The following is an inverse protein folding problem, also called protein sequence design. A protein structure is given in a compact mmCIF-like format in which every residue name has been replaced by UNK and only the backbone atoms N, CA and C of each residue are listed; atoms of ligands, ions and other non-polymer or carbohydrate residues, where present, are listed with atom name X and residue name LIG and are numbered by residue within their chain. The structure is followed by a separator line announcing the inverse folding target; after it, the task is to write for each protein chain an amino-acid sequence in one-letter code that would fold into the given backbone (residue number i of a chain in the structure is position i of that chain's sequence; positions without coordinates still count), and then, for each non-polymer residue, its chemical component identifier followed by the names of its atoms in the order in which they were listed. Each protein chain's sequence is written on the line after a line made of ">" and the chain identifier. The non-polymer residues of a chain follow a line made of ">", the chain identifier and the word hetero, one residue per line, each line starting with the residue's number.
data_IF_752396111537
#
_entry.id   IF_752396111537
#
_cell.length_a   1.000
_cell.length_b   1.000
_cell.length_c   1.000
_cell.angle_alpha   90.00
_cell.angle_beta   90.00
_cell.angle_gamma   90.00
#
_symmetry.space_group_name_H-M   'P 1'
#
loop_
_entity.id
_entity.type
_entity.pdbx_description
1 polymer ?
#
# COMPACT_ATOMS: atom_id res chain seq x y z
N UNK A 1 5.18 -5.74 -28.45
CA UNK A 1 6.78 -4.86 -28.90
C UNK A 1 6.48 -3.36 -28.50
N UNK A 2 7.37 -3.15 -27.31
CA UNK A 2 7.10 -1.45 -26.60
C UNK A 2 8.12 -0.65 -27.44
N UNK A 3 8.78 -0.40 -28.41
CA UNK A 3 9.60 0.55 -28.93
C UNK A 3 9.14 -0.11 -30.94
N UNK A 4 8.32 1.19 -31.10
CA UNK A 4 7.64 0.97 -32.45
C UNK A 4 8.27 2.56 -33.63
N UNK A 5 8.42 2.26 -34.51
CA UNK A 5 9.01 3.07 -35.83
C UNK A 5 7.33 3.80 -36.15
N UNK A 6 7.48 5.14 -35.67
CA UNK A 6 6.15 5.88 -36.39
C UNK A 6 6.36 6.49 -37.97
N UNK A 7 5.27 7.00 -38.80
CA UNK A 7 5.05 7.04 -39.62
C UNK A 7 6.10 7.91 -40.14
N UNK A 8 6.29 9.19 -39.44
CA UNK A 8 7.19 10.18 -39.75
C UNK A 8 8.52 9.93 -39.51
N UNK A 9 9.01 8.79 -39.13
CA UNK A 9 10.48 8.20 -39.17
C UNK A 9 10.97 8.17 -38.00
N UNK A 10 10.41 8.87 -36.99
CA UNK A 10 10.61 8.89 -35.39
C UNK A 10 10.20 7.67 -34.88
N UNK A 11 11.37 7.24 -33.16
CA UNK A 11 10.57 6.08 -32.72
C UNK A 11 9.93 6.58 -31.65
N UNK A 12 9.05 5.98 -31.01
CA UNK A 12 7.86 6.03 -29.79
C UNK A 12 8.15 4.22 -28.79
N UNK A 13 8.38 4.87 -27.45
CA UNK A 13 8.19 4.02 -26.53
C UNK A 13 6.71 3.66 -26.10
N UNK A 14 6.21 2.47 -25.80
CA UNK A 14 4.88 2.64 -25.45
C UNK A 14 4.82 0.89 -24.84
N UNK A 15 5.20 1.61 -23.38
CA UNK A 15 5.13 0.64 -22.30
C UNK A 15 3.74 0.63 -21.15
N UNK A 16 2.99 -0.42 -21.09
CA UNK A 16 1.86 -1.38 -19.82
C UNK A 16 2.22 -1.46 -18.95
N UNK A 17 2.34 -0.78 -17.88
CA UNK A 17 2.18 -0.66 -16.28
C UNK A 17 0.98 -1.43 -15.72
N UNK A 18 0.21 -2.28 -16.66
CA UNK A 18 -0.69 -2.91 -15.92
C UNK A 18 -1.85 -2.29 -15.69
N UNK A 19 -3.27 -2.58 -14.75
CA UNK A 19 -4.13 -1.58 -14.50
C UNK A 19 -3.83 -1.34 -13.17
N UNK A 20 -4.45 0.07 -12.84
CA UNK A 20 -4.71 0.95 -11.91
C UNK A 20 -5.42 0.03 -10.54
N UNK A 21 -4.91 -0.10 -9.42
CA UNK A 21 -5.59 -0.79 -8.35
C UNK A 21 -6.80 -0.74 -7.82
N UNK A 22 -7.63 0.67 -7.88
CA UNK A 22 -8.45 1.29 -7.90
C UNK A 22 -9.58 0.91 -9.03
N UNK A 23 -9.28 1.58 -10.07
CA UNK A 23 -9.95 2.08 -11.17
C UNK A 23 -9.77 1.13 -12.34
N UNK A 24 -9.16 -0.03 -12.12
CA UNK A 24 -9.06 -0.86 -13.11
C UNK A 24 -8.77 -0.58 -14.72
N UNK A 25 -8.63 0.58 -14.91
CA UNK A 25 -8.47 1.12 -16.02
C UNK A 25 -6.42 0.90 -15.96
N UNK A 26 -6.29 0.15 -17.75
CA UNK A 26 -4.87 0.18 -17.97
C UNK A 26 -4.04 1.56 -17.95
N UNK A 27 -3.06 1.21 -17.25
CA UNK A 27 -2.07 1.94 -17.21
C UNK A 27 -1.32 2.57 -18.25
N UNK A 28 -0.42 3.04 -18.86
CA UNK A 28 0.54 3.17 -19.82
C UNK A 28 1.20 4.54 -20.12
N UNK A 29 2.76 4.25 -20.24
CA UNK A 29 3.47 5.06 -20.83
C UNK A 29 3.93 5.24 -21.71
N UNK A 30 3.51 6.58 -22.93
CA UNK A 30 3.85 6.39 -23.79
C UNK A 30 4.99 8.37 -24.07
N UNK A 31 6.06 7.65 -25.06
CA UNK A 31 6.73 8.50 -25.08
C UNK A 31 7.03 8.54 -26.62
N UNK A 32 7.28 10.08 -27.57
CA UNK A 32 7.48 9.99 -28.72
C UNK A 32 8.41 11.03 -29.27
N UNK A 33 9.03 10.56 -30.54
CA UNK A 33 10.08 11.79 -31.00
C UNK A 33 11.67 11.22 -31.01
N UNK A 34 11.79 10.10 -30.60
CA UNK A 34 13.18 9.87 -30.61
C UNK A 34 13.32 9.85 -32.12
N UNK A 35 14.87 10.73 -31.88
CA UNK A 35 15.83 10.28 -33.78
C UNK A 35 16.03 8.66 -33.92
N UNK A 36 16.47 8.10 -33.00
CA UNK A 36 17.01 6.61 -33.00
C UNK A 36 16.03 5.77 -32.07
N UNK A 37 16.12 4.19 -33.10
CA UNK A 37 15.87 3.31 -32.21
C UNK A 37 16.48 3.01 -30.62
N UNK A 38 17.93 3.41 -30.87
CA UNK A 38 18.65 3.31 -29.56
C UNK A 38 18.69 4.05 -28.41
N UNK A 39 18.19 5.19 -28.59
CA UNK A 39 17.84 6.12 -27.61
C UNK A 39 16.06 5.82 -27.23
N UNK A 40 15.07 5.13 -28.01
CA UNK A 40 14.37 4.60 -27.17
C UNK A 40 14.17 3.39 -26.50
N UNK A 41 15.58 2.84 -26.94
CA UNK A 41 15.56 1.65 -25.93
C UNK A 41 15.74 1.78 -24.75
N UNK A 42 17.04 3.03 -24.94
CA UNK A 42 17.72 3.52 -23.33
C UNK A 42 16.31 3.88 -22.51
N UNK A 43 15.33 4.86 -23.26
CA UNK A 43 14.90 5.46 -22.18
C UNK A 43 13.94 4.39 -21.60
N UNK A 44 13.17 3.14 -22.59
CA UNK A 44 12.38 2.01 -21.92
C UNK A 44 12.82 1.48 -20.89
N UNK A 45 14.48 1.41 -21.13
CA UNK A 45 15.10 0.61 -19.49
C UNK A 45 14.76 1.73 -18.55
N UNK A 46 15.41 2.63 -18.66
CA UNK A 46 15.26 3.68 -17.38
C UNK A 46 13.84 3.60 -17.02
N UNK A 47 12.91 3.84 -18.13
CA UNK A 47 11.41 3.69 -17.95
C UNK A 47 10.99 2.46 -16.84
N UNK A 48 11.42 1.55 -16.78
CA UNK A 48 11.26 0.03 -16.41
C UNK A 48 11.77 0.52 -14.80
N UNK A 49 12.67 0.64 -15.30
CA UNK A 49 13.60 0.58 -13.84
C UNK A 49 13.51 1.71 -12.90
N UNK A 50 13.22 3.04 -13.19
CA UNK A 50 13.22 4.44 -12.17
C UNK A 50 11.79 4.46 -12.26
N UNK A 51 11.51 5.05 -13.38
CA UNK A 51 9.99 5.63 -13.21
C UNK A 51 9.04 4.47 -12.78
N UNK A 52 8.96 3.48 -13.26
CA UNK A 52 7.72 2.65 -12.98
C UNK A 52 8.16 1.88 -11.09
N UNK A 53 9.02 2.31 -10.97
CA UNK A 53 9.38 1.68 -9.46
C UNK A 53 9.09 2.98 -8.90
N UNK A 54 9.24 3.93 -9.11
CA UNK A 54 8.73 5.17 -8.50
C UNK A 54 7.36 5.30 -8.61
N UNK A 55 6.60 5.28 -9.75
CA UNK A 55 5.00 5.45 -9.70
C UNK A 55 4.43 4.37 -9.61
N UNK A 56 4.31 2.87 -8.85
CA UNK A 56 4.26 2.06 -8.10
C UNK A 56 3.41 2.62 -6.96
N UNK A 57 3.78 3.25 -6.63
CA UNK A 57 4.05 3.82 -5.03
C UNK A 57 3.47 5.47 -4.89
N UNK A 58 3.46 6.19 -6.38
CA UNK A 58 2.61 7.47 -6.29
C UNK A 58 1.51 7.56 -6.16
N UNK A 59 0.32 6.07 -6.13
CA UNK A 59 -1.27 5.85 -5.86
C UNK A 59 -0.93 5.89 -4.06
N UNK A 60 -2.49 7.10 -3.82
CA UNK A 60 -2.54 7.25 -2.20
C UNK A 60 -2.95 5.89 -2.03
N UNK A 61 -2.04 4.70 -1.39
CA UNK A 61 -2.51 3.76 -0.81
C UNK A 61 -2.54 4.05 0.71
N UNK A 62 -4.16 3.38 0.83
CA UNK A 62 -4.84 3.74 2.20
C UNK A 62 -4.80 2.30 2.82
N UNK A 63 -4.60 2.64 4.43
CA UNK A 63 -5.10 1.32 4.99
C UNK A 63 -6.64 0.96 4.97
N UNK A 64 -7.51 1.68 4.79
CA UNK A 64 -8.65 1.09 4.43
C UNK A 64 -8.58 0.40 3.18
N UNK A 65 -7.99 0.91 1.73
CA UNK A 65 -8.39 0.14 0.60
C UNK A 65 -6.91 -1.48 1.00
N UNK A 66 -6.06 -1.55 1.97
CA UNK A 66 -5.49 -2.73 2.62
C UNK A 66 -6.18 -3.62 2.96
N UNK A 67 -7.03 -2.87 4.20
CA UNK A 67 -7.70 -4.04 5.20
C UNK A 67 -9.03 -4.59 4.38
N UNK A 68 -9.24 -3.87 3.32
CA UNK A 68 -10.84 -4.58 2.17
C UNK A 68 -10.15 -5.98 1.71
N UNK A 69 -8.54 -5.78 0.94
CA UNK A 69 -8.21 -6.88 0.75
C UNK A 69 -7.77 -7.85 1.65
N UNK A 70 -7.40 -7.42 2.69
CA UNK A 70 -6.86 -8.63 4.09
C UNK A 70 -8.31 -9.05 4.44
N UNK A 71 -8.99 -8.45 4.10
CA UNK A 71 -10.85 -9.18 4.29
C UNK A 71 -11.44 -9.68 3.45
N UNK A 72 -11.50 -9.87 2.02
CA UNK A 72 -11.67 -10.27 1.37
C UNK A 72 -10.67 -11.92 1.17
N UNK A 73 -9.14 -11.53 1.27
CA UNK A 73 -8.22 -12.99 1.80
C UNK A 73 -8.91 -14.16 2.33
N UNK A 74 -9.29 -13.04 4.10
CA UNK A 74 -9.41 -13.90 5.03
C UNK A 74 -10.92 -14.70 4.83
N UNK A 75 -12.15 -14.15 3.92
CA UNK A 75 -12.90 -14.49 3.81
C UNK A 75 -13.00 -15.89 2.95
N UNK A 76 -11.40 -15.45 1.66
CA UNK A 76 -11.57 -16.52 0.23
C UNK A 76 -10.40 -17.87 1.47
N UNK A 77 -10.01 -17.42 2.41
CA UNK A 77 -9.72 -18.30 3.07
C UNK A 77 -10.07 -19.37 4.34
N UNK A 78 -11.66 -19.09 4.19
CA UNK A 78 -12.84 -19.37 5.20
C UNK A 78 -12.46 -19.31 6.66
N UNK A 79 -11.72 -18.42 6.56
CA UNK A 79 -11.54 -17.48 8.37
C UNK A 79 -12.94 -17.65 8.95
N UNK A 80 -12.95 -18.16 10.68
CA UNK A 80 -14.01 -18.22 10.94
C UNK A 80 -14.57 -16.61 11.23
N UNK A 81 -15.80 -16.37 11.33
CA UNK A 81 -16.76 -14.76 10.76
C UNK A 81 -16.36 -14.12 12.27
N UNK A 82 -16.31 -14.49 13.19
CA UNK A 82 -16.22 -13.83 14.82
C UNK A 82 -14.64 -13.69 14.43
N UNK A 83 -13.67 -14.44 14.12
CA UNK A 83 -12.15 -13.30 14.31
C UNK A 83 -11.72 -12.60 12.94
N UNK A 84 -12.94 -12.29 12.01
CA UNK A 84 -13.17 -11.27 10.93
C UNK A 84 -13.78 -10.08 11.67
N UNK A 85 -14.98 -10.48 11.75
CA UNK A 85 -15.34 -9.29 12.93
C UNK A 85 -14.77 -8.50 14.34
N UNK A 86 -14.30 -9.19 14.61
CA UNK A 86 -13.00 -8.64 15.63
C UNK A 86 -11.87 -8.16 15.32
N UNK A 87 -11.33 -8.32 13.76
CA UNK A 87 -10.29 -7.88 13.20
C UNK A 87 -11.18 -6.37 12.66
N UNK A 88 -12.41 -6.71 12.28
CA UNK A 88 -13.24 -5.24 11.71
C UNK A 88 -13.08 -4.50 12.95
N UNK A 89 -13.95 -4.99 14.08
CA UNK A 89 -13.62 -3.99 15.41
C UNK A 89 -12.65 -3.26 15.39
N UNK A 90 -11.55 -3.62 15.68
CA UNK A 90 -10.21 -3.49 16.33
C UNK A 90 -9.63 -2.65 14.48
N UNK A 91 -9.84 -2.57 13.65
CA UNK A 91 -9.18 -1.77 12.86
C UNK A 91 -10.07 -0.32 12.52
N UNK A 92 -11.77 -0.55 12.78
CA UNK A 92 -12.52 0.65 12.67
C UNK A 92 -12.58 1.55 13.71
N UNK A 93 -12.00 0.97 15.16
CA UNK A 93 -12.04 1.85 16.28
C UNK A 93 -10.66 2.40 16.72
N UNK A 94 -9.36 2.01 16.18
CA UNK A 94 -8.28 1.81 16.45
C UNK A 94 -7.28 2.79 15.41
N UNK A 95 -7.36 1.83 14.29
CA UNK A 95 -6.41 1.92 12.98
C UNK A 95 -7.17 3.07 12.00
N UNK A 96 -8.18 2.79 11.56
CA UNK A 96 -8.93 3.49 10.58
C UNK A 96 -8.77 5.24 11.12
N UNK A 97 -9.15 5.40 12.66
CA UNK A 97 -9.41 7.02 12.61
C UNK A 97 -7.67 7.70 12.99
N UNK A 98 -6.78 6.90 13.31
CA UNK A 98 -5.55 7.36 13.01
C UNK A 98 -4.58 7.48 11.72
N UNK A 99 -4.82 6.97 10.69
CA UNK A 99 -4.66 6.80 9.28
C UNK A 99 -5.04 7.13 8.44
N UNK A 100 -6.47 7.78 8.74
CA UNK A 100 -7.54 8.32 7.96
C UNK A 100 -6.69 9.22 7.21
N UNK A 101 -6.85 9.25 5.60
CA UNK A 101 -5.87 9.99 4.55
C UNK A 101 -4.44 10.14 4.58
N UNK A 102 -4.10 8.74 5.08
CA UNK A 102 -2.31 8.67 5.52
C UNK A 102 -2.45 8.20 3.84
N UNK A 103 -1.08 8.89 3.46
CA UNK A 103 -0.35 7.86 2.39
C UNK A 103 0.66 6.67 2.76
N UNK A 104 0.14 5.74 2.39
CA UNK A 104 1.20 4.48 3.18
C UNK A 104 2.65 4.43 2.97
N UNK A 105 2.78 4.80 1.72
CA UNK A 105 3.79 5.44 1.16
C UNK A 105 5.10 5.94 1.82
N UNK A 106 4.71 6.82 2.69
CA UNK A 106 5.53 7.68 2.73
C UNK A 106 5.51 7.75 4.74
N UNK A 107 5.23 6.42 4.69
CA UNK A 107 5.38 6.02 6.75
C UNK A 107 6.25 5.44 6.72
N UNK A 108 6.96 6.27 8.18
CA UNK A 108 8.39 5.71 8.80
C UNK A 108 7.94 4.47 9.56
N UNK A 109 9.19 4.14 10.67
CA UNK A 109 9.29 3.17 11.58
C UNK A 109 8.57 4.59 12.51
N UNK A 110 9.30 5.64 12.94
CA UNK A 110 8.58 6.73 14.03
C UNK A 110 7.54 6.63 13.99
N UNK A 111 6.40 7.48 12.73
CA UNK A 111 5.22 7.38 12.80
C UNK A 111 4.58 6.22 13.30
N UNK A 112 4.74 4.71 13.35
CA UNK A 112 4.47 3.78 13.44
C UNK A 112 4.58 3.77 15.35
N UNK A 113 5.79 3.90 15.66
CA UNK A 113 5.94 4.17 16.93
C UNK A 113 5.65 5.06 17.48
N UNK A 114 4.92 6.10 16.84
CA UNK A 114 4.00 7.28 18.07
C UNK A 114 2.73 6.53 18.08
N UNK A 115 1.70 5.86 16.96
CA UNK A 115 0.69 5.18 17.18
C UNK A 115 0.83 3.94 17.58
N UNK A 116 2.15 3.59 18.58
CA UNK A 116 1.90 2.37 19.78
C UNK A 116 1.79 2.80 20.87
N UNK A 117 2.38 3.92 21.06
CA UNK A 117 2.44 4.90 22.56
C UNK A 117 0.95 5.58 22.17
N UNK A 118 0.42 6.41 21.55
CA UNK A 118 -0.53 6.53 21.26
C UNK A 118 -1.75 5.80 22.04
N UNK A 119 -1.73 4.70 21.15
CA UNK A 119 -2.72 3.13 21.85
C UNK A 119 -2.50 3.05 23.58
N UNK A 120 -0.95 3.74 23.98
CA UNK A 120 -0.87 2.70 25.35
C UNK A 120 -1.95 3.45 25.99
N UNK A 121 -2.11 5.14 25.64
CA UNK A 121 -2.56 6.24 26.64
C UNK A 121 -4.30 6.59 26.29
N UNK A 122 -4.80 5.40 25.22
CA UNK A 122 -5.97 5.67 24.46
C UNK A 122 -6.55 4.84 25.70
N UNK A 123 -7.77 5.55 26.18
CA UNK A 123 -8.78 5.02 26.97
C UNK A 123 -9.62 4.24 26.33
N UNK A 124 -10.43 3.19 27.00
CA UNK A 124 -10.77 1.63 26.42
C UNK A 124 -12.51 2.59 25.72
N UNK A 125 -12.99 3.39 26.58
CA UNK A 125 -14.55 3.89 26.27
C UNK A 125 -14.27 5.22 26.03
N UNK A 126 -15.02 6.56 25.74
CA UNK A 126 -14.86 7.84 25.87
C UNK A 126 -14.92 8.31 27.04
N UNK A 127 -15.65 8.24 28.53
CA UNK A 127 -15.57 8.17 29.55
C UNK A 127 -14.70 7.30 30.44
N UNK A 128 -14.47 6.46 30.18
CA UNK A 128 -13.58 5.28 30.93
C UNK A 128 -11.67 6.04 31.05
N UNK A 129 -11.59 6.41 32.50
CA UNK A 129 -10.09 6.36 33.01
C UNK A 129 -9.09 5.32 32.16
N UNK A 130 -9.76 3.81 32.48
CA UNK A 130 -8.87 2.78 32.18
C UNK A 130 -8.54 2.75 30.43
N UNK A 131 -6.89 2.42 30.58
CA UNK A 131 -6.50 2.49 28.95
C UNK A 131 -6.32 0.92 28.38
N UNK A 132 -6.18 1.11 27.31
CA UNK A 132 -6.00 -0.31 26.54
C UNK A 132 -4.95 -1.58 27.14
N UNK A 133 -5.46 -1.99 27.59
CA UNK A 133 -4.48 -3.72 27.99
C UNK A 133 -3.61 -3.94 26.98
N UNK A 134 -2.12 -3.94 27.38
CA UNK A 134 -0.84 -4.72 26.77
C UNK A 134 -1.15 -5.48 25.62
N UNK A 135 -2.17 -6.64 25.85
CA UNK A 135 -2.51 -7.64 25.09
C UNK A 135 -3.78 -6.71 23.82
N UNK A 136 -4.24 -6.05 24.52
CA UNK A 136 -5.15 -5.45 23.27
C UNK A 136 -4.34 -4.72 22.08
N UNK A 137 -3.28 -4.09 22.75
CA UNK A 137 -2.35 -3.07 22.33
C UNK A 137 -1.49 -3.94 21.01
N UNK A 138 -1.23 -4.74 21.62
CA UNK A 138 -0.64 -6.17 20.71
C UNK A 138 -0.95 -6.85 19.51
N UNK A 139 -2.60 -7.02 19.84
CA UNK A 139 -3.41 -7.86 19.05
C UNK A 139 -3.41 -6.54 17.69
N UNK A 140 -3.81 -5.02 17.86
CA UNK A 140 -3.98 -4.46 17.33
C UNK A 140 -2.62 -3.67 16.19
N UNK A 141 -1.76 -4.04 16.88
CA UNK A 141 -0.19 -4.07 16.34
C UNK A 141 0.11 -4.97 15.29
N UNK A 142 -0.56 -6.70 15.75
CA UNK A 142 -0.59 -7.60 15.05
C UNK A 142 -1.30 -7.47 13.36
N UNK A 143 -2.42 -6.85 13.55
CA UNK A 143 -3.47 -6.74 12.91
C UNK A 143 -2.93 -5.28 11.55
N UNK A 144 -2.28 -4.61 12.31
CA UNK A 144 -1.51 -3.21 11.41
C UNK A 144 -0.50 -3.77 10.70
N UNK A 145 0.74 -4.58 11.12
CA UNK A 145 1.29 -5.80 10.53
C UNK A 145 1.16 -6.48 9.34
N UNK A 146 0.05 -7.18 9.41
CA UNK A 146 -1.22 -8.05 8.41
C UNK A 146 -1.42 -6.93 7.28
N UNK A 147 -2.14 -5.92 7.64
CA UNK A 147 -2.26 -4.64 6.25
C UNK A 147 -1.31 -4.07 5.52
N UNK A 148 -0.04 -4.11 6.49
CA UNK A 148 1.15 -3.75 5.65
C UNK A 148 1.54 -4.87 5.02
N UNK A 149 1.56 -6.22 5.51
CA UNK A 149 2.22 -7.27 5.23
C UNK A 149 1.12 -7.57 3.82
N UNK A 150 0.14 -7.02 3.73
CA UNK A 150 -1.19 -7.52 2.42
C UNK A 150 -0.65 -6.68 1.29
N UNK A 151 -0.29 -5.25 1.69
CA UNK A 151 0.01 -4.44 0.62
C UNK A 151 1.80 -4.59 -0.03
N UNK A 152 2.90 -4.93 0.77
CA UNK A 152 3.90 -5.64 0.17
C UNK A 152 3.64 -6.40 -0.56
N UNK A 153 2.79 -7.86 -0.48
CA UNK A 153 2.36 -9.19 -0.93
C UNK A 153 1.68 -8.39 -2.55
N UNK A 154 0.47 -7.68 -2.31
CA UNK A 154 0.35 -6.91 -3.56
C UNK A 154 1.35 -6.01 -4.47
N UNK A 155 1.96 -5.54 -3.64
CA UNK A 155 2.76 -4.71 -4.70
C UNK A 155 2.47 -3.26 -4.51
N UNK A 156 1.85 -3.35 -3.56
CA UNK A 156 1.42 -1.63 -3.15
C UNK A 156 1.80 -0.76 -2.95
N UNK A 157 2.56 -1.44 -2.14
CA UNK A 157 4.08 -0.23 -1.01
C UNK A 157 5.09 -1.46 -1.35
N UNK A 158 6.55 -0.91 -1.13
CA UNK A 158 7.33 -1.18 -1.06
C UNK A 158 8.31 -1.88 0.03
N UNK A 159 7.75 -1.29 1.61
CA UNK A 159 7.97 -2.12 2.43
C UNK A 159 7.29 -2.19 3.74
N UNK A 160 7.32 -3.34 4.83
CA UNK A 160 6.27 -2.90 5.62
C UNK A 160 7.26 -2.08 7.29
N UNK A 161 6.96 -0.93 7.24
CA UNK A 161 7.02 -0.34 8.54
C UNK A 161 7.30 -0.75 9.95
N UNK A 162 6.02 -1.86 9.92
CA UNK A 162 5.70 -2.55 11.09
C UNK A 162 6.88 -3.64 11.70
N UNK A 163 7.53 -3.71 10.75
CA UNK A 163 8.29 -5.20 10.56
C UNK A 163 9.31 -5.08 11.84
N UNK A 164 10.09 -3.94 12.03
CA UNK A 164 10.96 -3.97 13.15
C UNK A 164 10.75 -3.38 14.19
N UNK A 165 8.99 -3.52 14.65
CA UNK A 165 8.74 -2.96 16.13
C UNK A 165 8.74 -4.23 17.12
N UNK A 166 9.57 -4.05 17.91
CA UNK A 166 9.66 -5.26 18.66
C UNK A 166 8.44 -5.88 19.73
N UNK A 167 8.46 -6.36 19.99
CA UNK A 167 6.60 -7.22 21.01
C UNK A 167 7.12 -6.46 22.35
#
# INVERSE_FOLDING_TARGET
>A
MTVKKAKNGTWTVDISDGFHPVTKKRIRIIRKGFKTKKEALELEQYIRVVELKEKRFDFLVTTDMLFDILEEEDRQNNRKISYISTQRNNYERHIKPYFINTNLNKLSYEHIFEFREYLKIKPKKQNDSSTLSHNTVNKIMILLKKIFDTGVRKSLIDKNPVENIRK
#
